data_IF_187705457214
#
_entry.id   IF_187705457214
#
_cell.length_a   1.000
_cell.length_b   1.000
_cell.length_c   1.000
_cell.angle_alpha   90.00
_cell.angle_beta   90.00
_cell.angle_gamma   90.00
#
_symmetry.space_group_name_H-M   'P 1'
#
loop_
_entity.id
_entity.type
_entity.pdbx_description
1 polymer ?
#
# COMPACT_ATOMS: atom_id res chain seq x y z
N UNK A 1 15.30 37.84 1.89
CA UNK A 1 15.58 37.14 0.48
C UNK A 1 14.22 37.50 -0.45
N UNK A 2 14.44 38.47 -1.16
CA UNK A 2 13.81 38.80 -2.45
C UNK A 2 12.94 37.84 -2.97
N UNK A 3 11.72 38.19 -3.05
CA UNK A 3 10.86 37.12 -4.05
C UNK A 3 11.42 36.84 -5.28
N UNK A 4 12.23 37.19 -6.26
CA UNK A 4 12.56 37.35 -7.57
C UNK A 4 13.67 35.82 -7.35
N UNK A 5 14.30 36.24 -5.90
CA UNK A 5 15.42 35.00 -5.61
C UNK A 5 14.87 34.05 -5.21
N UNK A 6 13.72 33.47 -4.78
CA UNK A 6 13.00 32.58 -4.33
C UNK A 6 12.44 31.48 -5.37
N UNK A 7 12.00 32.06 -6.23
CA UNK A 7 11.49 31.74 -7.56
C UNK A 7 12.45 31.28 -7.99
N UNK A 8 13.59 31.57 -8.38
CA UNK A 8 14.79 31.02 -9.54
C UNK A 8 15.19 30.09 -8.51
N UNK A 9 15.55 29.92 -6.90
CA UNK A 9 16.28 28.79 -6.64
C UNK A 9 15.07 27.71 -6.57
N UNK A 10 13.86 28.10 -6.04
CA UNK A 10 12.62 26.69 -6.71
C UNK A 10 12.71 26.02 -7.96
N UNK A 11 13.08 26.97 -9.02
CA UNK A 11 12.69 26.80 -10.51
C UNK A 11 14.13 26.02 -10.56
N UNK A 12 14.91 26.62 -10.18
CA UNK A 12 16.56 25.64 -10.67
C UNK A 12 16.49 23.91 -9.66
N UNK A 13 16.22 24.26 -8.35
CA UNK A 13 15.87 23.10 -8.16
C UNK A 13 15.22 22.23 -7.91
N UNK A 14 13.81 22.27 -8.81
CA UNK A 14 13.61 21.33 -8.75
C UNK A 14 13.52 21.19 -10.74
N UNK A 15 14.33 21.59 -11.54
CA UNK A 15 14.42 22.03 -12.94
C UNK A 15 14.97 20.11 -13.67
N UNK A 16 15.50 19.28 -12.82
CA UNK A 16 14.84 17.64 -12.86
C UNK A 16 13.92 17.59 -13.10
N UNK A 17 12.73 17.53 -12.66
CA UNK A 17 11.54 17.26 -12.42
C UNK A 17 10.58 17.75 -14.31
N UNK A 18 12.07 16.75 -15.06
CA UNK A 18 11.34 17.00 -16.72
C UNK A 18 11.11 15.43 -17.24
N UNK A 19 10.85 15.32 -18.57
CA UNK A 19 10.98 14.31 -19.51
C UNK A 19 9.79 13.03 -18.43
N UNK A 20 10.14 11.52 -18.49
CA UNK A 20 9.33 10.21 -18.23
C UNK A 20 8.82 10.96 -16.79
N UNK A 21 9.61 11.31 -15.87
CA UNK A 21 9.42 11.69 -14.26
C UNK A 21 8.10 12.70 -13.84
N UNK A 22 7.97 13.86 -15.07
CA UNK A 22 7.11 14.52 -14.53
C UNK A 22 5.52 14.40 -15.11
N UNK A 23 5.68 12.80 -16.63
CA UNK A 23 4.68 12.10 -16.79
C UNK A 23 4.30 11.48 -15.32
N UNK A 24 4.71 10.86 -15.29
CA UNK A 24 4.84 9.65 -14.19
C UNK A 24 3.65 10.77 -12.88
N UNK A 25 4.24 11.87 -12.52
CA UNK A 25 3.96 12.49 -11.23
C UNK A 25 2.63 12.82 -11.71
N UNK A 26 2.57 13.67 -12.77
CA UNK A 26 1.08 14.07 -12.99
C UNK A 26 -0.05 12.88 -13.29
N UNK A 27 0.84 11.99 -13.91
CA UNK A 27 -0.20 10.62 -13.63
C UNK A 27 -0.50 9.81 -12.56
N UNK A 28 0.22 9.72 -11.21
CA UNK A 28 0.18 9.61 -10.21
C UNK A 28 -1.19 10.29 -9.15
N UNK A 29 -0.75 11.85 -9.34
CA UNK A 29 -2.01 12.79 -9.06
C UNK A 29 -2.86 12.73 -9.08
N UNK A 30 -3.31 12.11 -10.69
CA UNK A 30 -4.70 12.29 -11.16
C UNK A 30 -5.63 10.28 -10.08
N UNK A 31 -3.90 9.44 -10.22
CA UNK A 31 -4.39 7.94 -9.84
C UNK A 31 -4.65 8.26 -8.62
N UNK A 32 -4.30 8.83 -7.58
CA UNK A 32 -3.89 8.86 -6.10
C UNK A 32 -4.98 9.84 -5.70
N UNK A 33 -5.43 10.94 -6.44
CA UNK A 33 -6.94 11.18 -5.87
C UNK A 33 -8.18 11.09 -5.84
N UNK A 34 -8.13 9.71 -6.59
CA UNK A 34 -9.51 8.67 -6.75
C UNK A 34 -9.42 7.43 -5.78
N UNK A 35 -8.08 6.88 -5.50
CA UNK A 35 -7.33 5.95 -4.89
C UNK A 35 -8.16 5.43 -3.43
N UNK A 36 -8.33 6.44 -2.90
CA UNK A 36 -8.60 6.16 -1.41
C UNK A 36 -9.92 6.56 -1.30
N UNK A 37 -10.73 6.36 -2.12
CA UNK A 37 -12.23 7.80 -2.06
C UNK A 37 -13.14 6.00 -1.87
N UNK A 38 -13.19 4.74 -2.05
CA UNK A 38 -13.51 3.96 -1.97
C UNK A 38 -13.53 3.37 -0.36
N UNK A 39 -12.11 3.70 0.14
CA UNK A 39 -11.81 2.81 1.49
C UNK A 39 -12.89 2.79 2.80
N UNK A 40 -13.74 4.10 2.97
CA UNK A 40 -14.86 3.80 4.12
C UNK A 40 -15.94 3.27 3.41
N UNK A 41 -16.63 2.71 2.70
CA UNK A 41 -17.92 2.58 2.31
C UNK A 41 -17.47 1.28 1.67
N UNK A 42 -16.36 0.90 0.62
CA UNK A 42 -16.48 -0.44 0.16
C UNK A 42 -16.82 -1.17 0.83
N UNK A 43 -16.93 -2.03 2.01
CA UNK A 43 -17.64 -3.34 2.85
C UNK A 43 -19.10 -2.99 3.19
N UNK A 44 -19.45 -1.65 3.14
CA UNK A 44 -21.05 -1.56 2.85
C UNK A 44 -21.61 -2.06 1.53
N UNK A 45 -20.34 -1.54 0.89
CA UNK A 45 -21.21 -1.40 -0.45
C UNK A 45 -21.19 -2.92 -0.89
N UNK A 46 -19.99 -3.60 -1.04
CA UNK A 46 -20.07 -5.14 -0.97
C UNK A 46 -21.43 -6.09 -0.09
N UNK A 47 -21.49 -5.29 1.35
CA UNK A 47 -22.77 -6.26 1.75
C UNK A 47 -23.41 -6.06 1.48
N UNK A 48 -24.08 -4.58 1.31
CA UNK A 48 -25.62 -4.20 1.58
C UNK A 48 -26.56 -4.19 -0.10
N UNK A 49 -25.31 -3.85 -0.48
CA UNK A 49 -25.70 -3.69 -2.01
C UNK A 49 -25.82 -4.56 -3.23
N UNK A 50 -24.69 -5.05 -3.13
CA UNK A 50 -24.06 -6.95 -3.78
C UNK A 50 -24.59 -7.85 -3.14
N UNK A 51 -25.29 -7.88 -2.10
CA UNK A 51 -25.57 -9.23 -1.40
C UNK A 51 -24.20 -9.83 -0.90
N UNK A 52 -23.38 -9.36 -0.53
CA UNK A 52 -21.93 -10.11 0.03
C UNK A 52 -22.22 -10.25 1.14
N UNK A 53 -22.04 -11.58 1.41
CA UNK A 53 -21.61 -12.00 3.41
C UNK A 53 -20.52 -11.55 3.82
N UNK A 54 -20.07 -11.79 5.31
CA UNK A 54 -18.49 -11.84 5.34
C UNK A 54 -17.58 -12.10 4.63
N UNK A 55 -18.18 -13.39 4.16
CA UNK A 55 -17.19 -14.52 3.77
C UNK A 55 -16.86 -14.07 2.13
N UNK A 56 -17.58 -12.97 1.39
CA UNK A 56 -16.86 -12.40 0.13
C UNK A 56 -15.97 -11.19 0.16
N UNK A 57 -15.62 -10.81 1.29
CA UNK A 57 -14.83 -9.76 1.71
C UNK A 57 -14.03 -10.52 1.62
N UNK A 58 -13.61 -11.30 2.20
CA UNK A 58 -13.02 -12.22 2.92
C UNK A 58 -11.97 -12.84 1.11
N UNK A 59 -12.75 -13.14 0.55
CA UNK A 59 -12.39 -13.89 -1.07
C UNK A 59 -11.78 -12.79 -1.55
N UNK A 60 -12.61 -11.93 -1.88
CA UNK A 60 -12.05 -10.44 -2.36
C UNK A 60 -10.81 -10.35 -2.52
N UNK A 61 -10.26 -9.81 -1.23
CA UNK A 61 -9.39 -9.75 -0.57
C UNK A 61 -8.15 -10.45 -0.77
N UNK A 62 -8.72 -12.12 -0.96
CA UNK A 62 -7.79 -13.28 -0.45
C UNK A 62 -7.20 -12.91 -2.27
N UNK A 63 -8.56 -13.07 -3.44
CA UNK A 63 -7.86 -13.20 -4.41
C UNK A 63 -7.56 -11.61 -4.78
N UNK A 64 -7.59 -10.49 -4.58
CA UNK A 64 -6.41 -9.54 -4.90
C UNK A 64 -5.15 -8.87 -4.66
N UNK A 65 -4.53 -9.75 -3.30
CA UNK A 65 -2.93 -9.82 -2.80
C UNK A 65 -2.72 -11.38 -3.13
N UNK A 66 -3.48 -12.35 -3.52
CA UNK A 66 -3.26 -13.51 -4.79
C UNK A 66 -2.61 -12.77 -5.70
N UNK A 67 -2.76 -12.27 -6.49
CA UNK A 67 -2.97 -11.73 -7.36
C UNK A 67 -1.89 -11.16 -7.36
N UNK A 68 -1.58 -9.93 -6.92
CA UNK A 68 -0.82 -9.36 -5.67
C UNK A 68 0.55 -9.95 -6.09
N UNK A 69 0.95 -11.26 -5.36
CA UNK A 69 1.43 -12.10 -5.24
C UNK A 69 2.33 -12.68 -6.27
N UNK A 70 1.33 -13.42 -7.31
CA UNK A 70 1.42 -13.94 -8.36
C UNK A 70 1.89 -13.37 -9.61
N UNK A 71 1.88 -12.13 -9.31
CA UNK A 71 2.66 -10.31 -10.70
C UNK A 71 4.08 -10.24 -10.36
N UNK A 72 4.24 -10.34 -8.78
CA UNK A 72 5.63 -9.95 -8.04
C UNK A 72 6.57 -10.06 -9.07
N UNK A 73 6.60 -11.45 -9.12
CA UNK A 73 8.41 -11.72 -10.08
C UNK A 73 8.35 -11.30 -11.21
N UNK A 74 7.58 -11.86 -12.03
CA UNK A 74 7.22 -11.78 -13.02
C UNK A 74 6.95 -10.47 -13.56
N UNK A 75 6.40 -8.84 -12.98
CA UNK A 75 6.84 -8.12 -13.28
C UNK A 75 8.09 -7.47 -13.37
N UNK A 76 9.03 -7.70 -12.57
CA UNK A 76 10.24 -7.46 -12.42
C UNK A 76 11.29 -8.04 -13.99
N UNK A 77 10.64 -9.68 -14.16
CA UNK A 77 11.41 -10.12 -15.27
C UNK A 77 10.65 -9.55 -16.21
N UNK A 78 9.78 -8.67 -17.16
CA UNK A 78 9.08 -8.40 -17.37
C UNK A 78 9.64 -6.96 -17.94
N UNK A 79 10.00 -6.21 -16.80
CA UNK A 79 10.23 -4.73 -16.42
C UNK A 79 11.82 -4.61 -17.07
N UNK A 80 12.82 -6.03 -17.02
CA UNK A 80 14.08 -6.06 -17.07
C UNK A 80 14.91 -6.44 -18.43
N UNK A 81 13.60 -6.95 -19.35
CA UNK A 81 13.81 -7.51 -20.68
C UNK A 81 13.03 -6.83 -22.00
N UNK A 82 12.06 -6.21 -21.71
CA UNK A 82 10.47 -6.35 -22.49
C UNK A 82 10.68 -4.91 -22.82
N UNK A 83 11.11 -4.40 -22.09
CA UNK A 83 10.39 -2.58 -22.33
C UNK A 83 9.30 -2.36 -20.87
N UNK A 84 9.79 -0.99 -20.58
CA UNK A 84 9.03 -0.34 -19.70
C UNK A 84 8.10 0.12 -19.61
N UNK A 85 7.93 1.19 -20.69
CA UNK A 85 7.16 2.02 -21.27
C UNK A 85 5.72 1.32 -21.79
N UNK A 86 5.68 -0.02 -22.90
CA UNK A 86 4.08 -0.44 -23.19
C UNK A 86 3.50 -1.02 -22.00
N UNK A 87 4.71 -1.66 -21.13
CA UNK A 87 4.16 -2.13 -19.49
C UNK A 87 3.19 -1.84 -18.99
N UNK A 88 4.20 -0.29 -18.67
CA UNK A 88 3.57 1.08 -17.91
C UNK A 88 2.00 1.37 -18.57
N UNK A 89 2.16 1.89 -19.59
CA UNK A 89 0.70 2.37 -20.46
C UNK A 89 -0.28 1.05 -20.41
N UNK A 90 0.12 0.28 -21.31
CA UNK A 90 -1.45 -1.11 -21.24
C UNK A 90 -1.97 -1.30 -19.86
N UNK A 91 -0.86 -1.69 -18.85
CA UNK A 91 -1.76 -2.07 -17.86
C UNK A 91 -2.12 -1.38 -17.02
N UNK A 92 -1.78 0.01 -16.83
CA UNK A 92 -2.47 1.17 -16.54
C UNK A 92 -4.35 1.45 -17.47
N UNK A 93 -4.47 1.11 -18.53
CA UNK A 93 -5.62 0.61 -19.29
C UNK A 93 -6.03 -0.37 -18.54
N UNK A 94 -6.01 -1.46 -18.34
CA UNK A 94 -6.51 -2.87 -18.08
C UNK A 94 -7.02 -2.16 -16.43
N UNK A 95 -5.87 -1.39 -15.95
CA UNK A 95 -6.41 -0.85 -14.36
C UNK A 95 -8.00 -0.19 -14.23
N UNK A 96 -7.82 1.11 -15.38
CA UNK A 96 -8.89 1.64 -15.47
C UNK A 96 -10.14 0.85 -15.90
N UNK A 97 -10.06 -0.18 -16.56
CA UNK A 97 -11.30 -0.63 -16.97
C UNK A 97 -11.93 -2.13 -16.15
N UNK A 98 -10.82 -2.36 -15.21
CA UNK A 98 -11.17 -3.31 -14.21
C UNK A 98 -12.08 -2.40 -13.15
N UNK A 99 -12.11 -0.97 -13.21
CA UNK A 99 -12.74 -0.50 -12.20
C UNK A 99 -14.20 -0.74 -12.85
N UNK A 100 -14.27 -0.65 -13.94
CA UNK A 100 -16.34 -0.76 -14.83
C UNK A 100 -16.71 -2.21 -13.86
N UNK A 101 -16.04 -3.00 -13.55
CA UNK A 101 -16.19 -4.26 -12.91
C UNK A 101 -17.36 -3.63 -11.52
N UNK A 102 -16.67 -2.51 -10.68
CA UNK A 102 -17.13 -2.35 -9.73
C UNK A 102 -18.08 -1.23 -9.80
N UNK A 103 -18.17 -0.61 -10.61
CA UNK A 103 -18.91 0.50 -11.13
C UNK A 103 -20.34 0.13 -11.36
N UNK A 104 -20.39 -0.81 -12.26
CA UNK A 104 -21.52 -1.66 -12.78
C UNK A 104 -21.77 -3.22 -12.19
N UNK A 105 -21.22 -3.51 -11.36
CA UNK A 105 -21.17 -4.86 -10.56
C UNK A 105 -22.58 -5.04 -10.06
N UNK A 106 -23.65 -6.12 -10.75
CA UNK A 106 -25.03 -6.25 -9.90
C UNK A 106 -24.65 -7.36 -8.81
N UNK A 107 -22.86 -7.80 -8.82
CA UNK A 107 -23.50 -8.88 -7.47
C UNK A 107 -21.87 -8.56 -7.23
N UNK A 108 -21.54 -9.16 -5.92
CA UNK A 108 -20.03 -9.10 -5.09
C UNK A 108 -19.14 -10.29 -5.77
N UNK A 109 -19.81 -10.80 -6.70
CA UNK A 109 -18.61 -11.81 -7.50
C UNK A 109 -18.36 -11.13 -8.88
N UNK A 110 -18.72 -9.84 -9.14
CA UNK A 110 -18.18 -9.32 -10.28
C UNK A 110 -17.24 -7.99 -9.86
N UNK A 111 -17.61 -7.46 -8.40
CA UNK A 111 -16.19 -7.02 -7.29
C UNK A 111 -15.15 -7.87 -7.70
N UNK A 112 -15.33 -9.45 -6.91
CA UNK A 112 -14.55 -10.66 -7.21
C UNK A 112 -13.35 -10.28 -8.58
N UNK A 113 -13.77 -10.70 -10.12
CA UNK A 113 -14.06 -10.06 -10.47
C UNK A 113 -12.53 -9.11 -11.31
N UNK A 114 -13.06 -7.96 -10.82
CA UNK A 114 -13.02 -6.64 -11.53
C UNK A 114 -11.33 -6.53 -10.14
N UNK A 115 -11.49 -7.61 -8.89
CA UNK A 115 -10.13 -6.76 -8.20
C UNK A 115 -9.11 -8.14 -8.61
N UNK A 116 -9.28 -9.58 -8.75
CA UNK A 116 -8.46 -10.42 -9.86
C UNK A 116 -7.77 -9.46 -10.68
N UNK A 117 -8.57 -9.22 -12.10
CA UNK A 117 -8.00 -8.05 -12.69
C UNK A 117 -7.27 -6.91 -12.53
N UNK A 118 -7.86 -6.08 -11.60
CA UNK A 118 -6.79 -4.87 -11.09
C UNK A 118 -5.72 -5.60 -10.40
N UNK A 119 -5.46 -6.38 -9.59
CA UNK A 119 -4.35 -7.21 -8.96
C UNK A 119 -3.27 -7.42 -10.02
N UNK A 120 -4.12 -8.31 -10.94
CA UNK A 120 -3.00 -8.93 -12.27
C UNK A 120 -2.02 -7.26 -13.26
N UNK A 121 -3.53 -6.80 -13.03
CA UNK A 121 -2.97 -5.52 -13.65
C UNK A 121 -1.42 -4.96 -12.89
N UNK A 122 -0.94 -4.74 -11.86
CA UNK A 122 -0.14 -4.55 -10.85
C UNK A 122 1.16 -5.21 -11.34
N UNK A 123 1.09 -5.63 -12.28
CA UNK A 123 2.50 -6.55 -12.92
C UNK A 123 3.44 -5.26 -13.22
N UNK A 124 3.02 -4.02 -13.95
CA UNK A 124 3.70 -3.18 -14.53
C UNK A 124 4.31 -2.29 -12.99
N UNK A 125 4.48 -2.77 -11.47
CA UNK A 125 4.72 -1.80 -10.68
C UNK A 125 6.28 -1.68 -10.60
N UNK A 126 7.04 -2.80 -10.97
CA UNK A 126 8.54 -3.01 -11.05
C UNK A 126 9.14 -1.98 -12.23
N UNK A 127 8.21 -2.27 -13.21
CA UNK A 127 8.99 -1.67 -14.38
C UNK A 127 8.51 0.29 -14.17
N UNK A 128 7.27 0.20 -13.28
CA UNK A 128 7.48 2.10 -12.78
C UNK A 128 8.48 2.71 -12.08
N UNK A 129 8.62 1.14 -11.16
CA UNK A 129 9.40 2.20 -9.71
C UNK A 129 11.10 2.01 -10.67
N UNK A 130 11.28 1.33 -11.55
CA UNK A 130 12.33 1.14 -12.43
C UNK A 130 13.02 2.43 -13.39
N UNK A 131 11.48 2.58 -14.20
CA UNK A 131 11.45 4.06 -14.88
C UNK A 131 11.78 5.13 -14.18
N UNK A 132 11.38 5.64 -12.86
CA UNK A 132 11.45 6.38 -11.88
C UNK A 132 13.24 6.35 -11.95
N UNK A 133 13.68 5.36 -10.94
CA UNK A 133 15.05 5.83 -11.08
C UNK A 133 15.97 5.68 -11.82
N UNK A 134 15.47 5.85 -13.36
CA UNK A 134 16.47 5.44 -14.71
C UNK A 134 15.66 7.38 -15.15
N UNK A 135 15.43 7.93 -14.92
CA UNK A 135 14.69 9.49 -15.09
C UNK A 135 15.45 10.41 -14.47
N UNK A 136 15.86 10.12 -13.35
CA UNK A 136 15.89 10.90 -12.14
C UNK A 136 18.23 10.65 -12.29
N UNK A 137 18.40 12.17 -12.26
CA UNK A 137 20.21 12.35 -12.13
C UNK A 137 20.08 11.47 -10.20
N UNK A 138 21.30 10.48 -10.78
CA UNK A 138 21.60 9.79 -9.10
C UNK A 138 21.59 10.44 -8.13
N UNK A 139 22.12 11.81 -8.27
CA UNK A 139 22.20 12.91 -6.91
C UNK A 139 20.43 13.08 -6.34
N UNK A 140 19.76 13.17 -7.47
CA UNK A 140 18.34 13.50 -6.60
C UNK A 140 17.76 12.30 -7.17
N UNK A 141 18.19 11.08 -6.96
CA UNK A 141 16.88 9.90 -6.59
C UNK A 141 16.19 9.90 -5.47
N UNK A 142 16.83 10.24 -4.42
CA UNK A 142 16.33 10.48 -3.25
C UNK A 142 15.09 11.91 -2.82
N UNK A 143 15.36 12.53 -3.28
CA UNK A 143 14.60 14.17 -3.54
C UNK A 143 12.96 13.44 -4.17
N UNK A 144 13.58 13.11 -5.52
CA UNK A 144 12.32 12.33 -6.14
C UNK A 144 11.39 11.93 -5.70
N UNK A 145 11.99 10.36 -5.28
CA UNK A 145 11.37 9.31 -4.35
C UNK A 145 10.42 10.34 -3.47
N UNK A 146 10.83 11.20 -2.37
CA UNK A 146 10.20 11.69 -1.18
C UNK A 146 9.36 12.62 -2.18
N UNK A 147 9.18 13.40 -3.13
CA UNK A 147 8.04 14.01 -3.54
C UNK A 147 7.10 13.17 -4.26
N UNK A 148 7.40 12.00 -4.58
CA UNK A 148 5.73 10.92 -4.91
C UNK A 148 5.59 10.43 -4.31
N UNK A 149 6.37 10.31 -2.87
CA UNK A 149 5.73 9.89 -1.59
C UNK A 149 4.74 11.33 -0.93
N UNK A 150 5.16 12.43 -1.15
CA UNK A 150 4.36 13.63 -0.93
C UNK A 150 2.93 13.38 -1.50
N UNK A 151 2.94 13.40 -2.57
CA UNK A 151 1.90 13.49 -3.57
C UNK A 151 1.26 12.47 -2.99
N UNK A 152 1.53 11.07 -3.30
CA UNK A 152 0.65 10.35 -2.69
C UNK A 152 0.36 10.29 -1.56
N UNK A 153 0.73 10.81 -0.59
CA UNK A 153 0.27 11.57 0.79
C UNK A 153 -0.95 12.57 0.87
N UNK A 154 -0.70 13.61 -0.13
CA UNK A 154 -1.20 14.92 -0.25
C UNK A 154 -2.74 14.44 -1.13
N UNK A 155 -2.62 13.63 -2.12
CA UNK A 155 -3.48 13.52 -3.06
C UNK A 155 -5.11 12.61 -3.08
N UNK A 156 -4.19 11.15 -1.63
CA UNK A 156 -4.78 10.39 -1.79
C UNK A 156 -5.92 10.87 -0.32
N UNK A 157 -5.25 11.67 0.34
CA UNK A 157 -6.18 12.27 1.88
C UNK A 157 -7.45 12.73 1.47
N UNK A 158 -7.74 13.58 0.42
CA UNK A 158 -9.04 13.99 -0.11
C UNK A 158 -10.56 12.65 -0.11
N UNK A 159 -9.98 11.49 -0.91
CA UNK A 159 -10.52 10.86 -1.22
C UNK A 159 -11.61 10.13 -0.33
N UNK A 160 -11.23 9.60 1.07
CA UNK A 160 -12.26 9.51 1.96
C UNK A 160 -13.49 11.02 2.21
N UNK A 161 -12.82 11.64 2.21
CA UNK A 161 -14.06 12.95 2.74
C UNK A 161 -14.81 13.14 1.43
N UNK A 162 -14.29 13.19 -0.24
CA UNK A 162 -15.27 13.29 -1.08
C UNK A 162 -16.08 12.19 -0.58
N UNK A 163 -15.58 10.72 -0.44
CA UNK A 163 -16.71 9.55 -0.47
C UNK A 163 -17.18 9.97 0.02
N UNK A 164 -17.45 10.52 1.72
CA UNK A 164 -18.43 10.68 2.57
C UNK A 164 -19.47 11.51 2.00
N UNK A 165 -19.11 12.74 1.28
CA UNK A 165 -20.29 13.83 0.91
C UNK A 165 -21.06 13.37 0.22
N UNK A 166 -20.58 12.28 -0.82
CA UNK A 166 -20.81 11.60 -2.32
C UNK A 166 -21.82 10.94 -1.08
N UNK A 167 -21.46 9.71 -0.04
CA UNK A 167 -22.90 9.14 0.56
C UNK A 167 -23.67 10.00 1.03
N UNK A 168 -23.58 11.12 1.66
CA UNK A 168 -24.49 11.89 2.16
C UNK A 168 -25.53 12.33 1.42
N UNK A 169 -25.21 12.67 -0.05
CA UNK A 169 -25.98 13.42 -1.16
C UNK A 169 -26.52 11.88 -1.89
N UNK A 170 -26.34 10.92 -2.06
CA UNK A 170 -26.49 9.95 -3.35
C UNK A 170 -26.82 8.64 -2.27
N UNK A 171 -26.47 8.02 -1.76
CA UNK A 171 -26.84 7.06 -0.67
C UNK A 171 -25.46 6.54 -0.98
N UNK A 172 -25.58 4.74 -0.36
CA UNK A 172 -24.42 4.12 -0.69
C UNK A 172 -24.45 3.97 -1.83
N UNK A 173 -25.29 3.11 -2.97
CA UNK A 173 -25.20 2.72 -3.89
C UNK A 173 -24.59 3.36 -5.02
N UNK A 174 -25.37 4.52 -5.08
CA UNK A 174 -25.07 5.85 -6.36
C UNK A 174 -23.53 6.08 -6.01
N UNK A 175 -23.42 6.63 -4.62
CA UNK A 175 -22.02 7.29 -4.36
C UNK A 175 -21.00 6.49 -5.04
N UNK A 176 -21.09 5.04 -4.66
CA UNK A 176 -20.31 4.14 -4.67
C UNK A 176 -20.17 3.66 -6.38
N UNK A 177 -21.06 3.44 -7.16
CA UNK A 177 -20.74 3.53 -8.56
C UNK A 177 -20.19 4.90 -8.97
N UNK A 178 -20.71 6.01 -8.61
CA UNK A 178 -19.96 7.39 -8.85
C UNK A 178 -18.59 7.92 -9.10
N UNK A 179 -18.12 6.82 -7.72
CA UNK A 179 -16.57 6.65 -7.48
C UNK A 179 -15.62 5.99 -7.99
N UNK A 180 -16.65 4.80 -8.60
CA UNK A 180 -15.75 3.57 -9.25
C UNK A 180 -15.69 4.59 -11.04
N UNK A 181 -16.45 5.34 -11.18
CA UNK A 181 -17.20 5.68 -12.48
C UNK A 181 -15.79 7.05 -12.44
N UNK A 182 -15.96 8.13 -11.46
CA UNK A 182 -14.18 9.00 -11.42
C UNK A 182 -13.26 8.30 -11.46
N UNK A 183 -12.98 6.78 -10.39
CA UNK A 183 -11.72 6.07 -10.88
C UNK A 183 -11.13 5.89 -11.87
N UNK A 184 -12.08 5.10 -12.69
CA UNK A 184 -11.91 4.75 -14.00
C UNK A 184 -11.55 5.86 -14.79
N UNK A 185 -12.30 7.06 -14.84
CA UNK A 185 -12.10 8.65 -15.93
C UNK A 185 -10.28 8.50 -15.54
N UNK A 186 -10.38 9.02 -14.15
CA UNK A 186 -8.90 9.49 -13.47
C UNK A 186 -7.88 8.44 -14.12
N UNK A 187 -7.90 6.94 -13.77
CA UNK A 187 -7.16 6.18 -14.34
C UNK A 187 -6.72 6.20 -15.77
N UNK A 188 -7.99 6.08 -16.72
CA UNK A 188 -7.95 5.92 -18.46
C UNK A 188 -7.25 7.65 -18.55
N UNK A 189 -7.47 8.75 -17.64
CA UNK A 189 -6.90 9.96 -17.93
C UNK A 189 -5.38 10.09 -17.85
N UNK A 190 -4.87 8.92 -16.84
CA UNK A 190 -3.64 9.10 -16.54
C UNK A 190 -2.89 7.74 -17.41
N UNK A 191 -3.69 6.70 -17.83
CA UNK A 191 -3.48 6.50 -18.81
C UNK A 191 -3.06 6.31 -20.44
N UNK A 192 -3.59 7.64 -20.75
CA UNK A 192 -3.85 8.23 -22.28
C UNK A 192 -2.78 9.12 -21.71
N UNK A 193 -2.20 10.02 -20.80
CA UNK A 193 -1.11 10.66 -20.52
C UNK A 193 0.37 9.46 -20.53
N UNK A 194 0.21 8.84 -19.75
CA UNK A 194 1.57 7.55 -20.19
C UNK A 194 1.65 6.90 -21.17
N UNK A 195 0.77 7.23 -21.97
CA UNK A 195 1.59 6.96 -23.49
C UNK A 195 2.80 7.75 -24.14
N UNK A 196 2.54 8.63 -23.53
CA UNK A 196 3.02 9.95 -23.86
C UNK A 196 5.01 9.74 -23.57
N UNK A 197 5.45 8.35 -22.68
CA UNK A 197 6.56 7.88 -22.03
C UNK A 197 7.41 7.68 -23.03
N UNK A 198 8.60 8.09 -23.03
CA UNK A 198 9.82 7.55 -23.80
C UNK A 198 10.36 5.80 -22.97
N UNK A 199 10.93 5.08 -23.79
CA UNK A 199 11.46 3.93 -23.65
C UNK A 199 12.55 4.28 -22.69
N UNK A 200 13.08 3.84 -21.76
CA UNK A 200 14.98 4.01 -20.88
C UNK A 200 15.53 2.84 -21.23
N UNK A 201 15.12 1.54 -21.75
CA UNK A 201 15.66 0.45 -22.18
C UNK A 201 16.31 0.30 -23.26
N UNK A 202 17.53 0.82 -23.59
CA UNK A 202 17.94 0.14 -25.05
C UNK A 202 17.94 -1.02 -25.72
N UNK A 203 18.49 -2.06 -24.74
CA UNK A 203 18.23 -3.95 -25.61
C UNK A 203 16.81 -3.73 -24.59
N UNK A 204 16.07 -4.51 -26.17
CA UNK A 204 14.84 -5.28 -26.11
C UNK A 204 14.54 -6.43 -26.22
N UNK A 205 14.42 -7.73 -25.64
CA UNK A 205 13.95 -9.26 -26.16
C UNK A 205 12.70 -9.19 -26.78
N UNK A 206 12.06 -9.96 -27.80
CA UNK A 206 10.80 -10.16 -27.93
C UNK A 206 10.09 -10.77 -26.56
N UNK A 207 8.98 -10.57 -26.39
CA UNK A 207 8.14 -11.42 -25.34
C UNK A 207 7.92 -12.64 -26.18
N UNK A 208 8.47 -13.65 -24.97
CA UNK A 208 8.28 -15.08 -25.19
C UNK A 208 7.49 -16.00 -24.50
N UNK A 209 6.52 -15.99 -24.35
CA UNK A 209 5.09 -16.73 -23.17
C UNK A 209 6.16 -17.73 -22.72
N UNK A 210 7.04 -18.76 -23.33
CA UNK A 210 7.42 -20.23 -22.27
C UNK A 210 8.67 -19.53 -21.71
N UNK A 211 9.18 -18.66 -22.13
CA UNK A 211 10.81 -17.92 -20.95
C UNK A 211 9.71 -16.92 -19.75
N UNK A 212 8.81 -16.65 -19.90
CA UNK A 212 8.12 -15.93 -18.84
C UNK A 212 7.51 -16.76 -17.75
N UNK A 213 6.81 -17.89 -18.77
CA UNK A 213 6.58 -18.97 -17.35
C UNK A 213 7.61 -19.87 -16.55
N UNK A 214 8.37 -19.90 -17.19
CA UNK A 214 9.68 -20.83 -16.74
C UNK A 214 10.50 -20.25 -16.04
N UNK A 215 10.85 -18.85 -16.19
CA UNK A 215 11.29 -17.65 -15.06
C UNK A 215 11.00 -17.80 -14.10
N UNK A 216 9.36 -17.85 -13.78
CA UNK A 216 8.88 -17.48 -12.20
C UNK A 216 9.26 -18.72 -11.57
N UNK A 217 9.81 -19.97 -11.45
CA UNK A 217 10.19 -21.14 -10.60
C UNK A 217 11.46 -20.77 -10.42
N UNK A 218 12.06 -20.24 -11.16
CA UNK A 218 13.51 -19.66 -11.19
C UNK A 218 14.03 -18.53 -10.08
N UNK A 219 13.00 -17.66 -10.48
CA UNK A 219 12.92 -16.56 -9.64
C UNK A 219 12.83 -16.70 -8.11
N UNK A 220 11.57 -17.28 -7.96
CA UNK A 220 11.23 -17.89 -6.44
C UNK A 220 12.19 -18.92 -5.57
N UNK A 221 12.97 -19.55 -6.47
CA UNK A 221 13.99 -20.43 -6.33
C UNK A 221 15.36 -19.43 -5.99
N UNK A 222 15.79 -18.39 -6.65
CA UNK A 222 16.81 -17.35 -6.47
C UNK A 222 16.26 -16.62 -4.86
N UNK A 223 15.13 -16.03 -5.37
CA UNK A 223 14.38 -15.00 -3.69
C UNK A 223 14.55 -16.34 -2.51
N UNK A 224 14.57 -17.17 -2.31
CA UNK A 224 14.56 -18.23 -1.35
C UNK A 224 16.09 -18.70 -0.84
N UNK A 225 16.59 -18.72 -2.06
CA UNK A 225 18.61 -18.91 -1.94
C UNK A 225 18.60 -17.96 -1.36
N UNK A 226 18.20 -16.74 -1.54
CA UNK A 226 18.86 -15.44 -0.87
C UNK A 226 18.92 -15.59 1.06
N UNK A 227 17.95 -15.95 1.54
CA UNK A 227 17.63 -16.33 2.91
C UNK A 227 18.37 -16.70 3.69
N UNK A 228 19.98 -17.71 2.68
CA UNK A 228 21.00 -18.08 3.71
C UNK A 228 22.31 -17.03 3.25
N UNK A 229 22.21 -16.08 2.65
CA UNK A 229 23.10 -14.88 2.43
C UNK A 229 23.06 -13.44 3.69
N UNK A 230 21.46 -13.39 3.97
CA UNK A 230 21.08 -12.09 4.75
C UNK A 230 21.25 -12.62 6.16
N UNK A 231 21.71 -11.21 6.62
CA UNK A 231 22.04 -11.16 7.87
C UNK A 231 21.04 -11.44 8.87
N UNK A 232 21.48 -12.15 10.19
CA UNK A 232 20.41 -12.98 10.80
C UNK A 232 18.86 -11.64 11.31
N UNK A 233 19.35 -10.84 11.51
CA UNK A 233 18.82 -9.25 11.85
C UNK A 233 17.55 -9.03 10.78
N UNK A 234 18.18 -9.22 9.08
CA UNK A 234 17.59 -8.85 8.65
C UNK A 234 16.00 -9.53 8.17
N UNK A 235 16.62 -11.26 8.58
CA UNK A 235 15.61 -12.41 8.30
C UNK A 235 14.53 -12.08 9.24
N UNK A 236 15.07 -11.31 10.63
CA UNK A 236 14.11 -11.60 11.67
C UNK A 236 13.21 -10.48 11.37
N UNK A 237 13.83 -9.39 11.20
CA UNK A 237 12.96 -7.86 10.50
C UNK A 237 12.17 -8.27 9.90
N UNK A 238 12.39 -9.21 8.73
CA UNK A 238 11.35 -9.89 7.62
C UNK A 238 10.31 -10.57 8.28
N UNK A 239 10.01 -11.33 9.45
CA UNK A 239 9.83 -12.60 9.60
C UNK A 239 8.58 -11.42 10.23
N UNK A 240 9.17 -10.50 11.42
CA UNK A 240 8.10 -9.57 12.12
C UNK A 240 7.60 -8.48 10.83
N UNK A 241 7.76 -8.36 10.01
CA UNK A 241 7.09 -7.58 8.70
C UNK A 241 6.02 -8.22 8.30
N UNK A 242 5.91 -9.61 8.22
CA UNK A 242 5.39 -10.83 7.69
C UNK A 242 3.85 -11.01 8.84
N UNK A 243 4.49 -10.70 9.60
CA UNK A 243 3.55 -11.45 10.88
C UNK A 243 2.70 -10.11 11.49
N UNK A 244 2.93 -8.50 11.02
CA UNK A 244 2.38 -7.53 11.33
C UNK A 244 1.67 -7.18 9.73
N UNK A 245 2.35 -7.38 8.71
CA UNK A 245 0.91 -7.67 7.72
C UNK A 245 -0.21 -8.25 7.74
N UNK A 246 0.21 -9.55 8.39
CA UNK A 246 -1.01 -10.45 8.65
C UNK A 246 -1.75 -10.39 9.96
N UNK A 247 -1.46 -9.68 10.59
CA UNK A 247 -1.95 -9.67 12.14
C UNK A 247 -2.87 -8.25 11.74
N UNK A 248 -2.51 -7.22 10.78
CA UNK A 248 -3.17 -6.01 10.01
C UNK A 248 -4.69 -6.48 8.96
N UNK A 249 -4.13 -7.35 8.34
CA UNK A 249 -5.04 -7.75 6.93
C UNK A 249 -6.68 -8.36 8.26
N UNK A 250 -6.03 -9.28 8.81
CA UNK A 250 -7.03 -9.69 9.93
C UNK A 250 -8.32 -9.06 10.31
N UNK A 251 -7.98 -8.13 10.85
CA UNK A 251 -9.34 -7.19 10.79
C UNK A 251 -9.53 -5.96 9.68
N UNK A 252 -8.25 -5.63 9.08
CA UNK A 252 -8.46 -4.16 8.42
C UNK A 252 -10.02 -4.35 7.38
N UNK A 253 -10.55 -5.32 6.97
CA UNK A 253 -11.66 -5.62 5.97
C UNK A 253 -12.79 -5.74 6.40
N UNK A 254 -12.92 -5.55 8.10
CA UNK A 254 -13.88 -6.19 9.13
C UNK A 254 -14.14 -4.77 9.87
N UNK A 255 -13.38 -3.85 10.11
CA UNK A 255 -13.17 -2.83 10.60
C UNK A 255 -14.90 -1.63 10.50
N UNK A 256 -15.22 -1.29 9.30
CA UNK A 256 -16.66 -0.71 9.12
C UNK A 256 -17.52 -1.01 9.79
N UNK A 257 -17.31 -2.85 9.21
CA UNK A 257 -18.68 -3.30 9.82
C UNK A 257 -18.72 -3.95 11.49
N UNK A 258 -17.50 -4.06 11.82
CA UNK A 258 -17.20 -3.61 13.20
C UNK A 258 -17.86 -2.68 14.19
N UNK A 259 -17.65 -1.42 13.30
CA UNK A 259 -17.78 -0.11 13.97
C UNK A 259 -19.10 -0.23 13.74
N UNK A 260 -20.16 0.01 12.64
CA UNK A 260 -21.57 -0.21 12.77
C UNK A 260 -22.40 -1.23 13.28
N UNK A 261 -21.70 -2.61 13.57
CA UNK A 261 -22.90 -3.61 13.93
C UNK A 261 -22.31 -3.52 15.50
N UNK A 262 -21.12 -3.62 16.13
CA UNK A 262 -20.94 -3.36 17.61
C UNK A 262 -20.70 -2.20 18.20
N UNK A 263 -19.70 -1.06 17.57
CA UNK A 263 -19.69 -0.02 18.05
C UNK A 263 -21.02 1.29 18.00
N UNK A 264 -21.79 1.18 17.09
CA UNK A 264 -23.13 1.87 16.50
C UNK A 264 -22.95 3.15 16.28
N UNK A 265 -22.07 2.82 15.20
CA UNK A 265 -21.51 4.18 14.40
C UNK A 265 -22.15 4.34 13.37
N UNK A 266 -22.65 4.96 13.06
CA UNK A 266 -23.62 5.57 11.77
C UNK A 266 -22.42 5.02 10.55
N UNK A 267 -23.35 4.58 9.30
CA UNK A 267 -22.27 5.24 8.20
C UNK A 267 -21.88 6.46 7.55
N UNK A 268 -22.59 7.13 7.54
CA UNK A 268 -22.64 8.47 7.57
C UNK A 268 -21.32 9.33 8.56
N UNK A 269 -20.89 8.63 9.44
CA UNK A 269 -20.05 9.38 10.44
C UNK A 269 -18.63 8.27 10.33
N UNK A 270 -18.64 7.55 10.13
CA UNK A 270 -17.98 6.72 9.40
C UNK A 270 -16.52 7.19 8.85
N UNK A 271 -16.50 7.82 7.97
CA UNK A 271 -15.62 8.42 6.89
C UNK A 271 -14.70 9.43 8.24
N UNK A 272 -15.53 9.87 8.84
CA UNK A 272 -15.22 11.08 9.54
C UNK A 272 -13.76 10.72 11.08
N UNK A 273 -13.67 9.56 11.01
CA UNK A 273 -12.55 8.82 11.81
C UNK A 273 -10.95 8.69 10.68
N UNK A 274 -11.23 8.75 9.13
CA UNK A 274 -10.26 9.01 8.52
C UNK A 274 -9.77 10.39 8.73
N UNK A 275 -10.71 11.73 8.96
CA UNK A 275 -9.75 12.67 9.59
C UNK A 275 -8.84 13.01 10.01
N UNK A 276 -8.81 12.16 11.21
CA UNK A 276 -7.42 12.19 12.23
C UNK A 276 -6.96 11.42 12.04
N UNK A 277 -6.92 10.31 11.29
CA UNK A 277 -6.01 9.40 10.90
C UNK A 277 -4.90 10.31 9.71
N UNK A 278 -5.26 10.84 8.76
CA UNK A 278 -4.73 11.99 7.59
C UNK A 278 -4.19 12.72 8.65
N UNK A 279 -4.67 13.75 9.60
CA UNK A 279 -3.79 14.91 10.01
C UNK A 279 -2.66 14.23 10.59
N UNK A 280 -3.41 13.18 11.03
CA UNK A 280 -1.53 12.60 11.81
C UNK A 280 -0.89 11.83 11.03
N UNK A 281 -1.19 11.54 9.89
CA UNK A 281 -0.29 10.98 8.76
C UNK A 281 0.54 12.17 8.41
N UNK A 282 -0.35 13.45 8.19
CA UNK A 282 0.63 14.62 7.11
C UNK A 282 1.65 15.36 8.74
N UNK A 283 0.91 15.62 9.59
CA UNK A 283 1.65 16.38 10.58
C UNK A 283 2.87 15.58 11.31
N UNK A 284 2.66 14.55 11.74
CA UNK A 284 3.77 13.55 12.50
C UNK A 284 5.17 12.64 11.05
N UNK A 285 4.79 13.06 10.40
CA UNK A 285 5.72 12.60 9.19
C UNK A 285 7.03 12.73 9.42
N UNK A 286 6.75 14.14 9.86
CA UNK A 286 8.64 15.22 9.97
C UNK A 286 9.01 14.65 11.28
N UNK A 287 8.25 14.78 12.31
CA UNK A 287 9.03 14.57 13.86
C UNK A 287 8.83 13.17 13.95
N UNK A 288 8.32 12.00 13.15
CA UNK A 288 8.59 10.71 13.51
C UNK A 288 10.17 10.56 12.08
N UNK A 289 10.18 10.87 11.10
CA UNK A 289 11.49 10.83 10.66
C UNK A 289 12.75 11.82 11.36
N UNK A 290 12.69 12.18 12.42
CA UNK A 290 13.95 13.00 12.85
C UNK A 290 13.96 12.69 14.22
N UNK A 291 12.31 11.53 14.46
CA UNK A 291 12.60 10.48 16.00
C UNK A 291 13.67 9.46 15.24
N UNK A 292 13.73 8.83 14.40
CA UNK A 292 14.15 7.72 13.76
C UNK A 292 15.49 7.87 13.14
N UNK A 293 15.91 9.31 12.77
CA UNK A 293 17.70 9.33 13.07
C UNK A 293 17.73 9.40 14.00
N UNK A 294 17.45 10.31 15.28
CA UNK A 294 18.25 10.68 16.52
C UNK A 294 17.99 9.33 17.68
N UNK A 295 17.13 8.58 17.59
CA UNK A 295 17.71 7.52 19.01
C UNK A 295 17.61 6.08 18.12
N UNK A 296 17.71 6.11 16.70
CA UNK A 296 17.81 5.05 16.16
C UNK A 296 16.61 4.27 15.32
N UNK A 297 16.70 2.84 14.92
CA UNK A 297 15.82 2.34 14.28
C UNK A 297 14.75 1.13 14.92
N UNK A 298 15.39 0.52 15.58
CA UNK A 298 14.62 -0.27 16.83
C UNK A 298 13.77 0.04 17.76
N UNK A 299 14.02 1.64 18.53
CA UNK A 299 12.69 1.66 19.19
C UNK A 299 11.83 2.42 18.83
N UNK A 300 11.69 3.25 17.59
CA UNK A 300 10.86 3.46 16.88
C UNK A 300 9.77 2.44 15.72
N UNK A 301 10.35 1.03 15.67
CA UNK A 301 9.62 -0.22 15.47
C UNK A 301 8.06 -0.59 16.22
N UNK A 302 9.40 -0.79 17.63
CA UNK A 302 8.61 -1.22 19.28
C UNK A 302 7.69 -0.27 19.39
N UNK A 303 7.78 1.07 19.35
CA UNK A 303 6.60 1.95 19.86
C UNK A 303 5.57 2.48 18.72
N UNK A 304 5.90 2.26 17.01
CA UNK A 304 4.83 1.93 15.73
C UNK A 304 3.90 1.02 16.42
N UNK A 305 4.79 -0.39 17.05
CA UNK A 305 3.68 -1.48 17.44
C UNK A 305 2.73 -1.39 18.51
N UNK A 306 3.43 -1.29 19.69
CA UNK A 306 2.61 -0.31 20.86
C UNK A 306 1.49 0.67 20.50
N UNK A 307 1.97 1.73 19.71
CA UNK A 307 0.61 2.70 19.31
C UNK A 307 0.06 1.75 18.46
N UNK A 308 0.57 1.06 17.51
CA UNK A 308 -0.91 0.12 16.70
C UNK A 308 -1.67 -0.74 17.46
N UNK A 309 -1.23 -1.35 18.70
CA UNK A 309 -1.75 -2.56 19.35
C UNK A 309 -3.06 -1.52 20.65
N UNK A 310 -2.22 -0.40 21.37
CA UNK A 310 -3.00 0.50 22.08
C UNK A 310 -4.45 0.69 20.64
N UNK A 311 -3.93 1.62 19.82
CA UNK A 311 -5.08 2.19 19.18
C UNK A 311 -6.11 1.13 18.67
N UNK A 312 -5.83 -0.66 18.90
CA UNK A 312 -6.65 -1.84 18.61
C UNK A 312 -7.56 -1.57 20.00
N UNK A 313 -6.86 -1.71 21.12
CA UNK A 313 -7.55 -1.72 22.27
C UNK A 313 -8.87 -0.29 22.84
N UNK A 314 -8.41 0.75 21.91
CA UNK A 314 -9.38 1.79 22.29
C UNK A 314 -10.06 1.31 21.07
N UNK A 315 -10.20 1.19 19.96
CA UNK A 315 -10.91 1.19 18.83
C UNK A 315 -12.30 -0.34 19.27
N UNK A 316 -12.02 -1.42 20.22
CA UNK A 316 -12.54 -2.37 20.78
C UNK A 316 -13.57 -1.94 21.80
N UNK A 317 -12.75 -0.46 22.79
CA UNK A 317 -13.91 -0.30 23.47
C UNK A 317 -14.60 1.01 23.45
N UNK A 318 -14.79 1.31 22.37
CA UNK A 318 -16.06 1.61 21.20
C UNK A 318 -16.77 3.03 21.53
N UNK A 319 -16.31 3.69 20.93
CA UNK A 319 -17.22 4.92 20.59
C UNK A 319 -16.94 5.48 19.49
N UNK A 320 -17.45 6.38 19.03
CA UNK A 320 -16.78 7.29 18.00
C UNK A 320 -15.42 8.37 18.16
N UNK A 321 -15.33 8.64 19.21
CA UNK A 321 -14.67 9.35 19.86
C UNK A 321 -13.18 7.97 20.26
N UNK A 322 -13.12 7.34 20.42
CA UNK A 322 -12.48 6.25 20.78
C UNK A 322 -12.01 5.90 19.62
N UNK A 323 -12.64 5.54 18.24
CA UNK A 323 -12.27 5.32 17.27
C UNK A 323 -11.78 5.73 16.35
N UNK A 324 -12.20 7.61 16.47
CA UNK A 324 -11.20 8.44 16.20
C UNK A 324 -9.66 8.75 16.74
N UNK A 325 -9.68 8.78 18.28
CA UNK A 325 -8.15 8.21 18.68
C UNK A 325 -7.33 6.96 18.41
N UNK A 326 -8.26 5.95 18.08
CA UNK A 326 -7.38 5.09 17.54
C UNK A 326 -6.92 5.25 16.30
N UNK A 327 -7.80 5.96 15.43
CA UNK A 327 -6.93 6.08 13.85
C UNK A 327 -5.81 6.81 13.89
N UNK A 328 -5.44 7.92 15.25
CA UNK A 328 -4.56 8.64 15.59
C UNK A 328 -3.23 7.66 15.20
N UNK A 329 -3.73 7.02 16.73
CA UNK A 329 -2.44 5.41 17.03
C UNK A 329 -1.96 4.83 16.30
N UNK A 330 -3.51 4.50 15.09
CA UNK A 330 -2.77 3.50 13.81
C UNK A 330 -1.88 4.23 12.82
N UNK A 331 -2.21 5.41 12.81
CA UNK A 331 -1.28 6.35 11.75
C UNK A 331 0.24 7.02 12.54
N UNK A 332 0.34 6.99 13.51
CA UNK A 332 1.55 6.98 14.32
C UNK A 332 2.03 5.80 14.62
N UNK A 333 1.61 4.97 14.68
CA UNK A 333 1.81 3.19 14.35
C UNK A 333 2.44 2.63 13.13
N UNK A 334 1.88 3.34 12.13
CA UNK A 334 2.00 2.92 10.37
C UNK A 334 3.49 3.77 10.34
N UNK A 335 3.30 5.14 10.80
CA UNK A 335 4.58 5.83 10.35
C UNK A 335 5.82 5.44 10.66
N UNK A 336 5.85 4.98 12.11
CA UNK A 336 6.81 4.51 12.73
C UNK A 336 7.22 3.33 12.46
N UNK A 337 6.45 2.14 11.88
CA UNK A 337 6.98 0.97 11.60
C UNK A 337 7.16 0.89 10.33
N UNK A 338 6.38 1.56 9.38
CA UNK A 338 6.95 1.80 8.29
C UNK A 338 8.15 2.80 7.91
N UNK A 339 8.45 3.70 8.36
CA UNK A 339 9.55 4.35 8.26
C UNK A 339 11.00 3.47 8.64
N UNK A 340 10.75 3.50 9.97
CA UNK A 340 11.64 2.95 10.54
C UNK A 340 12.14 1.15 10.01
N UNK A 341 10.94 0.50 9.55
CA UNK A 341 11.26 -0.47 8.60
C UNK A 341 12.33 -0.53 7.40
N UNK A 342 11.72 0.46 6.60
CA UNK A 342 12.81 1.05 5.40
C UNK A 342 13.58 1.48 5.90
N UNK A 343 13.97 2.30 6.78
CA UNK A 343 15.30 2.85 7.38
C UNK A 343 16.48 1.58 7.66
N UNK A 344 16.00 1.00 8.48
CA UNK A 344 16.38 -0.47 9.21
C UNK A 344 17.38 -1.73 8.07
N UNK A 345 16.13 -1.64 6.84
CA UNK A 345 16.46 -2.26 5.93
C UNK A 345 17.53 -1.96 4.89
N UNK A 346 17.44 -0.94 4.49
CA UNK A 346 18.67 -0.08 3.86
C UNK A 346 19.71 -0.05 4.95
N UNK A 347 19.65 -0.04 6.05
CA UNK A 347 21.33 -0.03 7.14
C UNK A 347 21.89 -1.59 6.43
N UNK A 348 20.98 -2.54 6.60
CA UNK A 348 21.47 -4.07 6.63
C UNK A 348 21.76 -4.52 5.37
N UNK A 349 21.35 -3.98 4.29
CA UNK A 349 21.22 -4.98 3.00
C UNK A 349 22.36 -3.81 2.13
N UNK A 350 22.78 -4.20 1.30
CA UNK A 350 23.74 -3.38 0.23
C UNK A 350 22.78 -3.42 -1.14
N UNK A 351 22.79 -2.22 -1.65
CA UNK A 351 21.93 -1.55 -2.79
C UNK A 351 21.97 -2.74 -3.86
N UNK A 352 22.35 -3.22 -4.01
CA UNK A 352 22.39 -4.68 -5.30
C UNK A 352 21.40 -5.25 -4.56
N UNK A 353 21.41 -5.63 -3.82
CA UNK A 353 20.13 -6.56 -3.19
C UNK A 353 18.99 -6.91 -2.41
N UNK A 354 18.74 -4.67 -2.91
CA UNK A 354 17.43 -4.31 -2.24
C UNK A 354 16.26 -4.59 -2.72
N UNK A 355 16.21 -4.72 -4.28
CA UNK A 355 15.22 -4.83 -5.20
C UNK A 355 14.40 -6.41 -5.06
N UNK A 356 15.94 -7.94 -5.02
CA UNK A 356 15.38 -8.72 -4.90
C UNK A 356 14.45 -8.75 -3.40
N UNK A 357 15.56 -8.16 -2.39
CA UNK A 357 14.82 -8.19 -1.09
C UNK A 357 13.44 -8.03 -1.10
N UNK A 358 13.00 -7.09 -1.18
CA UNK A 358 11.78 -6.08 -1.17
C UNK A 358 10.87 -6.85 -2.31
N UNK A 359 11.11 -7.52 -3.52
CA UNK A 359 9.67 -8.21 -4.71
C UNK A 359 9.40 -9.48 -3.30
N UNK A 360 11.02 -9.78 -2.11
CA UNK A 360 10.41 -11.36 -2.49
C UNK A 360 9.56 -11.62 -0.88
N UNK A 361 10.24 -10.28 0.22
CA UNK A 361 9.22 -9.54 1.13
C UNK A 361 7.66 -8.87 0.77
N UNK A 362 7.69 -8.52 -0.24
CA UNK A 362 6.44 -8.02 -0.83
C UNK A 362 5.61 -9.47 -1.42
N UNK A 363 6.15 -10.04 -1.78
CA UNK A 363 5.51 -11.59 -2.38
C UNK A 363 5.44 -12.24 -0.98
N UNK A 364 5.52 -12.37 0.34
CA UNK A 364 5.36 -13.39 1.16
C UNK A 364 4.35 -12.81 1.83
N UNK A 365 4.70 -11.33 1.76
CA UNK A 365 3.47 -9.96 2.78
C UNK A 365 2.29 -10.00 1.84
N UNK A 366 2.05 -9.96 0.75
CA UNK A 366 1.20 -10.56 0.21
C UNK A 366 -0.16 -11.54 0.21
N UNK A 367 1.01 -12.85 0.22
CA UNK A 367 0.44 -14.27 0.86
C UNK A 367 0.10 -14.07 1.89
N UNK A 368 0.27 -13.90 2.65
CA UNK A 368 0.34 -13.57 4.43
C UNK A 368 -0.91 -12.59 4.79
N UNK A 369 -1.22 -11.57 4.03
CA UNK A 369 -2.25 -10.78 4.07
C UNK A 369 -3.97 -10.82 3.21
N UNK A 370 -3.57 -11.87 2.04
CA UNK A 370 -4.52 -12.22 1.68
C UNK A 370 -5.01 -13.28 2.53
N UNK A 371 -4.48 -14.19 3.12
CA UNK A 371 -4.96 -15.31 4.20
C UNK A 371 -5.66 -14.53 5.01
N UNK A 372 -4.57 -13.75 6.16
CA UNK A 372 -5.20 -13.11 7.02
C UNK A 372 -6.83 -11.99 6.94
N UNK A 373 -7.15 -11.92 5.82
CA UNK A 373 -8.65 -11.60 5.34
C UNK A 373 -9.58 -12.25 5.07
N UNK A 374 -9.03 -13.08 5.01
CA UNK A 374 -9.85 -14.52 4.76
C UNK A 374 -10.08 -15.07 6.06
N UNK A 375 -8.91 -15.59 7.00
CA UNK A 375 -9.02 -15.95 8.04
C UNK A 375 -9.78 -14.66 9.09
N UNK A 376 -9.52 -13.08 9.60
CA UNK A 376 -10.22 -12.31 9.75
C UNK A 376 -11.93 -12.40 9.84
N UNK A 377 -12.37 -12.63 8.71
CA UNK A 377 -13.47 -12.45 8.39
C UNK A 377 -14.42 -13.66 8.72
N UNK A 378 -13.52 -15.01 8.66
CA UNK A 378 -14.15 -16.33 8.89
C UNK A 378 -14.13 -16.15 10.42
N UNK A 379 -12.72 -15.17 11.54
CA UNK A 379 -13.24 -15.53 13.15
C UNK A 379 -14.21 -14.68 13.21
N UNK A 380 -14.45 -13.01 12.54
CA UNK A 380 -15.91 -12.67 12.86
C UNK A 380 -17.06 -13.11 12.90
N UNK A 381 -17.50 -14.16 11.55
CA UNK A 381 -18.28 -14.46 11.41
C UNK A 381 -19.11 -15.49 12.16
N UNK A 382 -17.70 -16.37 12.61
CA UNK A 382 -17.90 -17.95 13.25
C UNK A 382 -17.93 -17.50 14.82
N UNK A 383 -17.25 -16.61 14.84
CA UNK A 383 -16.87 -16.52 16.58
C UNK A 383 -17.17 -15.37 16.95
N UNK A 384 -16.68 -14.36 17.87
CA UNK A 384 -16.84 -13.24 18.33
C UNK A 384 -16.84 -12.52 17.46
N UNK A 385 -17.15 -10.82 17.43
CA UNK A 385 -16.57 -9.87 16.64
C UNK A 385 -15.66 -9.15 16.74
N UNK A 386 -15.14 -9.65 18.23
CA UNK A 386 -13.58 -9.00 18.44
C UNK A 386 -12.48 -10.00 18.52
N UNK A 387 -12.96 -11.15 18.10
CA UNK A 387 -11.72 -12.05 17.68
C UNK A 387 -10.82 -11.80 16.85
N UNK A 388 -10.97 -11.34 15.57
CA UNK A 388 -10.10 -10.54 14.68
C UNK A 388 -8.90 -9.78 15.74
N UNK A 389 -9.47 -8.89 16.38
CA UNK A 389 -8.68 -7.65 16.96
C UNK A 389 -7.61 -8.41 18.18
N UNK A 390 -7.98 -9.38 18.42
CA UNK A 390 -7.54 -10.16 19.63
C UNK A 390 -6.29 -11.09 18.99
N UNK A 391 -6.96 -11.50 17.93
CA UNK A 391 -6.09 -12.35 16.81
C UNK A 391 -4.59 -11.59 16.38
N UNK A 392 -5.09 -10.41 16.19
CA UNK A 392 -4.13 -9.44 15.72
C UNK A 392 -2.93 -9.26 16.74
N UNK A 393 -3.90 -8.59 17.72
CA UNK A 393 -2.85 -8.30 18.95
C UNK A 393 -1.74 -9.42 19.42
N UNK A 394 -2.56 -11.11 19.44
CA UNK A 394 -1.50 -11.70 19.91
C UNK A 394 -0.54 -12.38 18.57
N UNK A 395 -0.54 -11.52 17.26
CA UNK A 395 -0.10 -12.10 16.27
C UNK A 395 1.22 -10.78 16.51
N UNK A 396 1.35 -9.68 16.80
CA UNK A 396 1.80 -8.94 17.42
C UNK A 396 2.95 -9.06 18.08
N UNK A 397 2.53 -10.18 19.39
CA UNK A 397 3.31 -10.10 20.66
C UNK A 397 4.69 -11.02 19.74
N UNK A 398 4.42 -12.33 19.34
CA UNK A 398 6.06 -12.75 18.88
C UNK A 398 6.78 -11.68 17.77
N UNK A 399 5.94 -10.88 16.76
CA UNK A 399 7.05 -9.45 15.98
C UNK A 399 7.92 -8.90 17.08
N UNK A 400 7.20 -8.43 18.27
CA UNK A 400 7.86 -7.55 19.53
C UNK A 400 8.77 -8.58 19.72
N UNK A 401 8.61 -9.73 20.27
CA UNK A 401 9.70 -10.35 20.62
C UNK A 401 11.08 -10.54 19.88
N UNK A 402 10.53 -10.76 18.01
CA UNK A 402 11.81 -11.05 17.64
C UNK A 402 12.58 -9.85 17.25
N UNK A 403 11.67 -8.54 17.30
CA UNK A 403 12.29 -6.70 17.06
C UNK A 403 13.02 -6.28 18.36
N UNK A 404 12.70 -7.34 19.40
CA UNK A 404 13.41 -6.81 20.77
C UNK A 404 14.44 -7.58 21.10
N UNK A 405 14.37 -9.08 20.99
CA UNK A 405 15.66 -9.97 21.16
C UNK A 405 16.08 -10.05 20.17
N UNK A 406 15.68 -10.58 18.85
CA UNK A 406 16.48 -11.30 17.93
C UNK A 406 17.30 -10.21 16.42
N UNK A 407 16.50 -8.45 16.67
CA UNK A 407 17.05 -7.63 15.43
C UNK A 407 18.05 -6.72 16.13
N UNK A 408 19.23 -6.36 15.97
CA UNK A 408 20.02 -6.03 16.33
C UNK A 408 20.35 -4.97 14.98
N UNK A 409 20.78 -3.43 15.77
CA UNK A 409 21.34 -2.68 14.96
C UNK A 409 22.61 -2.26 14.39
N UNK A 410 23.00 -2.57 13.18
CA UNK A 410 24.32 -2.47 12.85
C UNK A 410 25.10 -0.81 13.41
N UNK A 411 26.29 -0.72 14.47
CA UNK A 411 26.87 0.24 14.73
C UNK A 411 26.82 1.15 13.65
N UNK A 412 26.80 2.71 14.10
CA UNK A 412 26.96 3.73 13.21
C UNK A 412 28.24 3.39 12.25
N UNK A 413 28.97 2.48 12.14
CA UNK A 413 30.41 3.22 11.46
C UNK A 413 30.34 1.59 10.45
N UNK A 414 29.34 0.87 11.10
CA UNK A 414 28.88 -0.56 10.03
C UNK A 414 27.62 -0.35 8.78
N UNK A 415 26.86 0.66 9.07
CA UNK A 415 25.70 0.77 8.13
C UNK A 415 26.52 0.81 6.50
N UNK A 416 25.69 -0.01 5.76
CA UNK A 416 25.62 -0.31 4.50
C UNK A 416 25.37 0.83 3.47
#
# INVERSE_FOLDING_TARGET
>A
MNHVGLAHYIRQEFSFMTGNYRILLISWIMMDLASEMPAPNFQYYVQEVLGGGGLALGLIGLANFLGMAAVAFPGGYLADRHGRRWLISTMTFGLALSFLFFAFAPTWHFILLGATINSLCLIYQPALFAMIQDSLPSERRGMGSSIIQLIHSTFSTPGPMIAGLLLLQFGLEWSMRIIYLIMTALYLAAAVWRLRLKETMQNREPIRFRYFVSSYPKAIKESFSMWKTLPRSMLWLMVSQILVMFGFSLFSVINAIYARDVLGIPKSQWWLVFIPLTITMIVASVPVGKMIDKIGRKIPLVLGLFAFDAGLILFIAGSLLNAAIAMILFGLGQLSFVAALTAFSADLVGQEYRGKLNGFINFMSYIAMGLGMLLGNYLYITFIPQLPFYATMAITVPAFITIIFLVHEPKRGDRK
#
